data_IF_953326171667
#
_entry.id   IF_953326171667
#
_cell.length_a   1.000
_cell.length_b   1.000
_cell.length_c   1.000
_cell.angle_alpha   90.00
_cell.angle_beta   90.00
_cell.angle_gamma   90.00
#
_symmetry.space_group_name_H-M   'P 1'
#
loop_
_entity.id
_entity.type
_entity.pdbx_description
1 polymer ?
#
# COMPACT_ATOMS: atom_id res chain seq x y z
N UNK A 1 9.89 -5.16 4.83
CA UNK A 1 9.02 -6.24 4.05
C UNK A 1 8.04 -6.57 5.77
N UNK A 2 8.66 -6.56 6.71
CA UNK A 2 8.27 -6.78 7.76
C UNK A 2 7.14 -5.83 8.61
N UNK A 3 6.97 -4.97 7.66
CA UNK A 3 5.62 -4.02 8.24
C UNK A 3 4.54 -4.48 7.01
N UNK A 4 4.37 -5.45 6.26
CA UNK A 4 3.37 -5.76 5.50
C UNK A 4 2.01 -6.02 6.21
N UNK A 5 1.61 -5.99 7.39
CA UNK A 5 0.54 -6.31 7.89
C UNK A 5 0.11 -4.86 8.98
N UNK A 6 0.86 -3.58 8.82
CA UNK A 6 1.21 -2.39 9.30
C UNK A 6 0.77 -1.60 8.38
N UNK A 7 -0.16 -0.69 8.41
CA UNK A 7 -1.24 -0.04 7.04
C UNK A 7 -0.60 1.26 7.79
N UNK A 8 -0.31 1.43 8.23
CA UNK A 8 -0.11 2.89 9.35
C UNK A 8 1.16 3.35 10.08
N UNK A 9 1.77 3.83 10.84
CA UNK A 9 2.85 4.10 11.29
C UNK A 9 2.30 5.78 12.02
N UNK A 10 2.00 5.71 13.17
CA UNK A 10 1.91 7.00 14.51
C UNK A 10 3.53 8.58 14.10
N UNK A 11 4.50 7.63 14.02
CA UNK A 11 5.76 8.95 13.30
C UNK A 11 6.17 9.21 12.59
N UNK A 12 4.90 8.82 11.11
CA UNK A 12 5.39 9.24 10.04
C UNK A 12 4.20 10.19 10.09
N UNK A 13 3.20 9.91 10.16
CA UNK A 13 2.28 11.25 9.91
C UNK A 13 2.19 12.58 10.85
N UNK A 14 2.99 12.46 11.91
CA UNK A 14 3.04 13.67 13.00
C UNK A 14 4.42 14.63 12.25
N UNK A 15 4.73 13.96 10.88
CA UNK A 15 5.72 14.49 10.11
C UNK A 15 5.35 15.07 9.10
N UNK A 16 4.00 13.85 8.89
CA UNK A 16 3.25 14.44 7.23
C UNK A 16 2.26 15.60 7.34
N UNK A 17 2.23 16.02 8.43
CA UNK A 17 1.31 17.30 8.59
C UNK A 17 -0.19 16.63 8.88
N UNK A 18 -0.50 15.52 9.54
CA UNK A 18 -1.49 15.10 10.01
C UNK A 18 -2.66 14.51 8.93
N UNK A 19 -2.41 14.27 7.94
CA UNK A 19 -2.41 13.23 7.06
C UNK A 19 -2.73 11.63 7.48
N UNK A 20 -4.19 10.94 7.85
CA UNK A 20 -4.58 9.90 8.33
C UNK A 20 -4.11 8.85 7.94
N UNK A 21 -3.55 9.07 6.08
CA UNK A 21 -3.30 7.57 5.44
C UNK A 21 -2.16 7.95 4.76
N UNK A 22 -0.43 8.49 5.49
CA UNK A 22 0.23 8.76 4.47
C UNK A 22 0.91 7.52 4.62
N UNK A 23 0.75 6.70 3.49
CA UNK A 23 1.25 5.56 2.99
C UNK A 23 2.91 5.40 3.38
N UNK A 24 3.01 4.50 4.43
CA UNK A 24 4.75 4.20 4.25
C UNK A 24 5.09 3.46 3.63
N UNK A 25 4.11 2.91 2.61
CA UNK A 25 4.90 2.01 1.50
C UNK A 25 5.45 3.16 0.66
N UNK A 26 5.17 4.51 -0.23
CA UNK A 26 5.97 5.64 -0.42
C UNK A 26 7.47 6.09 0.37
N UNK A 27 7.50 5.74 1.37
CA UNK A 27 8.61 6.27 2.12
C UNK A 27 9.83 5.28 1.68
N UNK A 28 9.44 3.84 1.26
CA UNK A 28 10.14 2.79 1.45
C UNK A 28 10.03 2.47 -0.39
N UNK A 29 9.43 2.84 -1.14
CA UNK A 29 9.23 2.95 -2.64
C UNK A 29 10.25 3.89 -3.22
N UNK A 30 10.42 4.88 -2.49
CA UNK A 30 11.69 6.25 -2.85
C UNK A 30 13.00 5.69 -2.62
N UNK A 31 12.65 4.89 -1.71
CA UNK A 31 14.13 4.34 -1.15
C UNK A 31 14.96 3.28 -2.03
N UNK A 32 13.78 2.45 -2.12
CA UNK A 32 14.32 1.26 -3.65
C UNK A 32 14.51 2.03 -4.72
N UNK A 33 13.67 3.10 -5.34
CA UNK A 33 13.77 3.56 -6.83
C UNK A 33 15.55 4.47 -6.46
N UNK A 34 15.51 4.80 -5.76
CA UNK A 34 16.87 5.87 -5.57
C UNK A 34 17.83 4.89 -5.31
N UNK A 35 17.90 3.26 -4.76
CA UNK A 35 19.53 2.82 -4.33
C UNK A 35 19.27 2.04 -5.44
N UNK A 36 18.48 1.44 -5.85
CA UNK A 36 17.78 0.34 -6.37
C UNK A 36 17.43 -0.25 -7.64
N UNK A 37 16.05 0.37 -8.23
CA UNK A 37 15.53 0.71 -9.44
C UNK A 37 16.58 1.58 -10.08
N UNK A 38 16.72 2.67 -10.26
CA UNK A 38 17.34 3.66 -10.63
C UNK A 38 18.73 3.58 -11.27
N UNK A 39 19.76 2.65 -10.44
CA UNK A 39 20.87 1.92 -10.76
C UNK A 39 20.54 1.02 -11.66
N UNK A 40 19.95 0.22 -11.30
CA UNK A 40 19.19 -1.10 -12.07
C UNK A 40 19.14 -0.31 -13.70
N UNK A 41 18.12 0.37 -13.92
CA UNK A 41 17.35 0.74 -15.26
C UNK A 41 18.54 1.02 -15.67
N UNK A 42 19.22 2.08 -15.64
CA UNK A 42 21.07 2.84 -15.99
C UNK A 42 22.04 1.28 -16.28
N UNK A 43 21.53 0.91 -15.72
CA UNK A 43 23.18 -0.19 -15.77
C UNK A 43 22.35 -1.47 -17.00
N UNK A 44 21.69 -2.10 -16.88
CA UNK A 44 20.91 -2.95 -17.44
C UNK A 44 20.09 -1.79 -18.81
N UNK A 45 20.35 -2.78 -19.70
CA UNK A 45 19.54 -2.06 -21.17
C UNK A 45 18.30 -2.62 -21.24
N UNK A 46 17.06 -3.21 -20.17
CA UNK A 46 16.39 -3.52 -21.15
C UNK A 46 15.23 -3.49 -19.97
N UNK A 47 13.78 -2.88 -20.33
CA UNK A 47 12.55 -3.52 -19.34
C UNK A 47 12.05 -4.69 -19.90
N UNK A 48 11.35 -5.47 -19.12
CA UNK A 48 10.80 -6.36 -19.39
C UNK A 48 9.69 -6.26 -20.47
N UNK A 49 9.37 -6.99 -21.24
CA UNK A 49 8.59 -7.30 -22.38
C UNK A 49 7.17 -7.57 -22.21
N UNK A 50 6.91 -7.52 -20.61
CA UNK A 50 5.52 -7.87 -19.37
C UNK A 50 5.55 -6.65 -19.30
N UNK A 51 6.52 -5.09 -19.50
CA UNK A 51 5.81 -3.97 -19.01
C UNK A 51 5.19 -3.33 -20.16
N UNK A 52 5.42 -4.09 -21.22
CA UNK A 52 4.55 -3.18 -22.31
C UNK A 52 3.26 -3.05 -21.79
N UNK A 53 2.38 -3.97 -21.84
CA UNK A 53 0.87 -3.23 -21.61
C UNK A 53 0.93 -1.74 -20.36
N UNK A 54 1.82 -1.69 -19.60
CA UNK A 54 1.97 -0.51 -18.71
C UNK A 54 2.33 0.71 -19.34
N UNK A 55 3.23 0.04 -20.37
CA UNK A 55 4.06 1.28 -21.44
C UNK A 55 3.13 2.31 -21.71
N UNK A 56 1.74 1.27 -22.73
CA UNK A 56 0.90 1.64 -23.23
C UNK A 56 -0.03 2.33 -22.72
N UNK A 57 -0.61 1.91 -21.27
CA UNK A 57 -1.14 2.32 -20.63
C UNK A 57 -1.26 3.90 -20.07
N UNK A 58 0.62 3.69 -19.94
CA UNK A 58 1.43 5.41 -19.26
C UNK A 58 1.06 6.57 -20.66
N UNK A 59 1.49 5.99 -21.93
CA UNK A 59 1.37 7.24 -23.23
C UNK A 59 -0.23 7.09 -23.18
N UNK A 60 -1.15 6.39 -23.20
CA UNK A 60 -2.79 7.08 -23.78
C UNK A 60 -3.34 7.64 -22.09
N UNK A 61 -2.44 7.81 -20.80
CA UNK A 61 -2.49 8.37 -19.99
C UNK A 61 -2.18 10.07 -20.16
N UNK A 62 -0.67 9.88 -20.87
CA UNK A 62 -0.34 11.04 -20.93
C UNK A 62 -1.12 11.92 -22.39
N UNK A 63 -1.06 11.04 -23.29
CA UNK A 63 -2.23 11.53 -24.59
C UNK A 63 -3.58 12.42 -24.30
N UNK A 64 -3.86 11.37 -22.70
CA UNK A 64 -5.59 12.27 -22.78
C UNK A 64 -5.20 13.35 -21.59
N UNK A 65 -4.67 13.18 -20.91
CA UNK A 65 -4.26 14.49 -19.84
C UNK A 65 -4.09 15.59 -20.64
N UNK A 66 -3.30 15.48 -21.94
CA UNK A 66 -2.64 16.75 -22.55
C UNK A 66 -4.11 17.26 -23.75
N UNK A 67 -4.91 16.01 -23.72
CA UNK A 67 -6.10 16.40 -24.87
C UNK A 67 -6.98 16.59 -23.96
N UNK A 68 -6.50 16.64 -22.57
CA UNK A 68 -7.80 17.46 -21.42
C UNK A 68 -7.41 19.27 -21.38
N UNK A 69 -6.51 19.76 -22.27
CA UNK A 69 -6.37 21.12 -22.10
C UNK A 69 -7.08 21.43 -22.97
N UNK A 70 -7.37 21.12 -23.94
CA UNK A 70 -8.38 21.27 -25.05
C UNK A 70 -9.58 21.27 -25.16
N UNK A 71 -9.98 20.75 -24.28
CA UNK A 71 -11.61 20.51 -23.74
C UNK A 71 -11.94 21.20 -22.84
N UNK A 72 -13.23 21.67 -22.36
CA UNK A 72 -14.08 23.09 -21.65
C UNK A 72 -14.31 21.55 -20.47
N UNK A 73 -13.19 21.33 -19.46
CA UNK A 73 -13.11 20.25 -18.52
C UNK A 73 -13.88 21.65 -16.90
N UNK A 74 -14.27 21.10 -16.59
CA UNK A 74 -15.03 22.35 -15.88
C UNK A 74 -14.15 21.76 -14.75
N UNK A 75 -13.20 22.79 -14.10
CA UNK A 75 -12.70 23.05 -12.57
C UNK A 75 -13.41 22.09 -11.82
N UNK A 76 -12.91 21.15 -10.73
CA UNK A 76 -13.48 20.79 -9.40
C UNK A 76 -12.49 21.48 -8.38
N UNK A 77 -13.72 22.05 -7.83
CA UNK A 77 -12.95 22.96 -6.87
C UNK A 77 -12.21 24.12 -6.98
N UNK A 78 -12.63 24.82 -7.66
CA UNK A 78 -12.02 26.44 -8.31
C UNK A 78 -9.88 26.04 -8.43
N UNK A 79 -9.96 25.03 -8.72
CA UNK A 79 -8.23 24.10 -8.70
C UNK A 79 -7.93 24.54 -10.13
N UNK A 80 -6.65 25.08 -10.14
CA UNK A 80 -5.90 25.31 -12.09
C UNK A 80 -5.99 23.82 -12.52
N UNK A 81 -6.35 23.18 -13.73
CA UNK A 81 -6.29 22.38 -14.45
C UNK A 81 -5.06 21.85 -14.37
N UNK A 82 -4.26 22.57 -14.18
CA UNK A 82 -2.69 22.12 -14.28
C UNK A 82 -2.08 21.13 -12.69
N UNK A 83 -2.54 21.79 -11.68
CA UNK A 83 -2.22 21.83 -10.30
C UNK A 83 -3.12 20.05 -10.38
N UNK A 84 -3.67 19.68 -11.07
CA UNK A 84 -4.61 18.21 -11.28
C UNK A 84 -3.92 17.68 -12.03
N UNK A 85 -3.58 17.68 -13.24
CA UNK A 85 -2.77 17.04 -13.91
C UNK A 85 -1.50 16.46 -13.02
N UNK A 86 -1.01 17.68 -12.41
CA UNK A 86 0.92 17.81 -11.73
C UNK A 86 0.47 16.38 -10.52
N UNK A 87 -0.54 16.42 -10.05
CA UNK A 87 -1.07 14.91 -8.45
C UNK A 87 -1.20 13.82 -9.51
N UNK A 88 -2.20 13.94 -10.69
CA UNK A 88 -2.33 12.59 -11.28
C UNK A 88 -0.83 12.20 -12.02
N UNK A 89 0.15 12.98 -12.75
CA UNK A 89 1.36 12.61 -13.04
C UNK A 89 2.33 12.01 -12.31
N UNK A 90 2.27 12.80 -10.65
CA UNK A 90 2.98 11.77 -9.83
C UNK A 90 2.13 10.42 -9.21
N UNK A 91 0.71 10.47 -8.91
CA UNK A 91 0.17 9.14 -8.74
C UNK A 91 0.48 8.04 -9.55
N UNK A 92 0.69 8.45 -11.24
CA UNK A 92 0.82 7.95 -11.90
C UNK A 92 2.91 7.02 -11.96
N UNK A 93 3.54 8.32 -11.90
CA UNK A 93 4.32 7.69 -11.43
C UNK A 93 5.28 6.53 -10.23
N UNK A 94 4.23 7.18 -9.14
CA UNK A 94 4.75 6.35 -8.06
C UNK A 94 3.62 4.71 -8.48
N UNK A 95 2.73 5.06 -8.96
CA UNK A 95 2.43 3.22 -9.58
C UNK A 95 2.76 2.55 -10.49
N UNK A 96 3.75 3.72 -11.28
CA UNK A 96 4.62 2.93 -12.14
C UNK A 96 5.90 2.11 -11.40
N UNK A 97 6.25 2.94 -10.81
CA UNK A 97 7.56 2.51 -9.91
C UNK A 97 7.23 1.41 -8.77
N UNK A 98 6.11 1.06 -8.00
CA UNK A 98 5.61 0.21 -7.63
C UNK A 98 5.73 -0.85 -8.53
N UNK A 99 5.28 -1.02 -9.63
CA UNK A 99 4.91 -1.90 -10.52
C UNK A 99 6.15 -2.44 -11.25
N UNK A 100 7.22 -1.80 -11.41
CA UNK A 100 8.64 -1.86 -12.25
C UNK A 100 9.27 -2.78 -11.05
N UNK A 101 9.30 -1.88 -9.44
CA UNK A 101 10.27 -2.72 -8.53
C UNK A 101 9.90 -3.98 -8.31
N UNK A 102 8.24 -4.11 -8.27
CA UNK A 102 7.66 -6.13 -8.02
C UNK A 102 8.20 -6.46 -8.89
N UNK A 103 8.14 -6.15 -10.26
CA UNK A 103 8.13 -7.16 -11.47
C UNK A 103 9.31 -7.36 -11.86
N UNK A 104 10.47 -6.49 -11.35
CA UNK A 104 12.18 -6.89 -11.86
C UNK A 104 13.04 -7.44 -10.80
N UNK A 105 12.20 -7.12 -9.23
CA UNK A 105 12.84 -7.79 -8.28
C UNK A 105 12.49 -9.26 -8.10
N UNK A 106 11.31 -9.67 -8.35
CA UNK A 106 11.06 -10.99 -8.32
C UNK A 106 11.60 -11.98 -9.85
N UNK A 107 13.09 -12.02 -10.11
CA UNK A 107 13.36 -12.66 -10.82
C UNK A 107 13.77 -13.91 -10.81
N UNK A 108 13.85 -14.70 -9.46
CA UNK A 108 14.44 -15.92 -9.34
C UNK A 108 13.20 -16.90 -7.95
N UNK A 109 13.12 -17.92 -8.28
CA UNK A 109 12.53 -18.87 -7.73
C UNK A 109 12.57 -18.86 -6.25
N UNK A 110 13.98 -18.59 -5.96
CA UNK A 110 14.56 -18.63 -4.47
C UNK A 110 13.73 -16.97 -3.80
N UNK A 111 13.50 -16.54 -4.60
CA UNK A 111 12.89 -14.76 -4.14
C UNK A 111 11.85 -15.19 -3.82
N UNK A 112 11.11 -15.87 -4.67
CA UNK A 112 9.59 -15.85 -4.94
C UNK A 112 9.12 -16.84 -3.86
N UNK A 113 9.88 -17.82 -3.18
CA UNK A 113 9.73 -18.66 -2.42
C UNK A 113 9.91 -17.98 -0.73
N UNK A 114 10.73 -17.19 -0.80
CA UNK A 114 11.13 -16.27 0.27
C UNK A 114 9.58 -14.88 0.30
N UNK A 115 9.47 -14.40 -0.76
CA UNK A 115 7.89 -13.75 -0.36
C UNK A 115 7.26 -14.32 -0.28
N UNK A 116 6.45 -15.53 -0.42
CA UNK A 116 5.13 -16.39 -0.19
C UNK A 116 5.48 -16.79 1.22
N UNK A 117 7.00 -17.25 2.01
CA UNK A 117 7.21 -17.44 3.29
C UNK A 117 6.80 -16.03 3.99
N UNK A 118 6.94 -15.13 3.77
CA UNK A 118 6.80 -13.80 4.59
C UNK A 118 5.36 -13.50 4.37
N UNK A 119 4.75 -13.66 3.32
CA UNK A 119 3.45 -13.53 3.03
C UNK A 119 2.24 -14.23 3.66
N UNK A 120 2.31 -15.71 4.02
CA UNK A 120 2.17 -16.64 4.86
C UNK A 120 2.71 -16.12 6.58
N UNK A 121 3.63 -15.75 6.96
CA UNK A 121 3.58 -15.36 7.89
C UNK A 121 3.09 -14.04 8.21
N UNK A 122 3.12 -13.15 7.50
CA UNK A 122 2.41 -11.42 7.88
C UNK A 122 0.77 -11.99 8.16
N UNK A 123 0.57 -12.99 7.59
CA UNK A 123 -0.71 -13.33 6.86
C UNK A 123 -1.85 -13.84 8.29
N UNK A 124 -0.62 -14.65 8.81
CA UNK A 124 -0.76 -15.77 10.13
C UNK A 124 -0.43 -14.61 11.44
N UNK A 125 0.10 -13.78 11.20
CA UNK A 125 0.22 -13.11 12.44
C UNK A 125 -0.98 -12.11 12.45
N UNK A 126 -1.41 -11.30 11.32
CA UNK A 126 -2.66 -10.37 10.88
C UNK A 126 -3.89 -11.46 11.78
N UNK A 127 -3.73 -12.27 11.56
CA UNK A 127 -5.37 -13.31 11.68
C UNK A 127 -5.37 -13.76 13.07
N UNK A 128 -3.96 -14.07 13.89
CA UNK A 128 -3.73 -14.14 15.04
C UNK A 128 -4.18 -13.05 15.80
N UNK A 129 -3.63 -11.64 15.77
CA UNK A 129 -3.89 -10.71 16.36
C UNK A 129 -5.40 -10.40 16.04
N UNK A 130 -5.85 -10.71 15.07
CA UNK A 130 -6.92 -9.87 14.80
C UNK A 130 -8.39 -11.08 15.50
N UNK A 131 -7.93 -12.19 15.40
CA UNK A 131 -8.32 -13.55 16.76
C UNK A 131 -8.58 -13.08 17.98
N UNK A 132 -7.25 -12.87 18.59
CA UNK A 132 -7.25 -11.81 19.83
C UNK A 132 -8.29 -10.74 20.21
N UNK A 133 -8.59 -10.26 19.37
CA UNK A 133 -9.35 -9.02 19.09
C UNK A 133 -10.92 -9.99 18.81
N UNK A 134 -11.15 -10.51 18.74
CA UNK A 134 -12.10 -11.39 18.49
C UNK A 134 -12.58 -11.96 19.89
N UNK A 135 -11.78 -12.46 21.07
CA UNK A 135 -11.95 -13.15 22.18
C UNK A 135 -12.13 -12.09 23.15
N UNK A 136 -11.34 -11.29 23.12
CA UNK A 136 -11.75 -9.97 24.07
C UNK A 136 -13.02 -9.14 23.63
N UNK A 137 -13.12 -8.73 22.43
CA UNK A 137 -13.83 -7.86 21.99
C UNK A 137 -15.53 -8.15 21.78
N UNK A 138 -15.61 -9.11 21.24
CA UNK A 138 -17.12 -10.41 21.74
C UNK A 138 -17.07 -11.29 22.38
N UNK A 139 -16.67 -12.30 22.82
CA UNK A 139 -16.63 -13.21 23.38
C UNK A 139 -16.25 -12.61 25.58
N UNK A 140 -15.55 -12.35 25.70
CA UNK A 140 -15.21 -11.54 26.90
C UNK A 140 -15.69 -10.01 27.40
N UNK A 141 -16.52 -9.49 26.44
CA UNK A 141 -17.10 -8.22 25.97
C UNK A 141 -15.86 -6.92 26.94
N UNK A 142 -14.55 -7.37 26.76
CA UNK A 142 -13.66 -6.43 27.51
C UNK A 142 -12.70 -5.94 26.39
N UNK A 143 -12.61 -4.45 26.63
CA UNK A 143 -11.03 -4.10 26.12
C UNK A 143 -9.97 -4.04 27.36
N UNK A 144 -9.25 -4.97 27.32
CA UNK A 144 -8.15 -4.74 28.11
C UNK A 144 -7.19 -3.27 28.17
N UNK A 145 -6.34 -2.68 28.85
CA UNK A 145 -5.82 -1.68 28.95
C UNK A 145 -4.56 -2.07 28.10
N UNK A 146 -3.91 -3.25 28.40
CA UNK A 146 -2.79 -3.75 27.12
C UNK A 146 -3.12 -3.96 26.01
N UNK A 147 -4.43 -4.03 25.47
CA UNK A 147 -5.00 -4.20 24.05
C UNK A 147 -4.90 -3.14 23.54
N UNK A 148 -5.60 -1.87 24.17
CA UNK A 148 -5.73 -0.82 23.54
C UNK A 148 -4.39 -0.03 23.40
N UNK A 149 -3.38 -0.56 24.32
CA UNK A 149 -2.23 0.72 24.78
C UNK A 149 -0.93 -0.40 23.29
N UNK A 150 -1.57 -1.28 22.92
CA UNK A 150 -0.76 -2.17 21.26
C UNK A 150 -1.64 -1.83 20.64
N UNK A 151 -2.55 -1.28 20.37
CA UNK A 151 -3.08 -0.81 19.17
C UNK A 151 -2.58 0.57 19.27
N UNK A 152 -2.77 1.42 19.77
CA UNK A 152 -2.31 2.95 20.50
C UNK A 152 -0.83 2.81 19.82
N UNK A 153 0.29 1.96 19.93
CA UNK A 153 1.19 1.54 19.46
C UNK A 153 2.02 1.35 17.87
N UNK A 154 0.81 0.50 17.35
CA UNK A 154 0.87 0.39 15.68
C UNK A 154 -0.01 0.61 14.88
N UNK A 155 -1.04 1.34 15.34
CA UNK A 155 -1.93 1.82 14.35
C UNK A 155 -2.16 3.32 14.78
N UNK A 156 -1.95 4.26 13.95
CA UNK A 156 -2.20 5.77 13.93
C UNK A 156 -3.54 6.31 14.76
N UNK A 157 -5.13 5.53 14.41
CA UNK A 157 -6.08 5.25 14.68
C UNK A 157 -5.99 6.05 16.29
N UNK A 158 -5.52 5.09 17.35
CA UNK A 158 -5.46 5.29 18.52
C UNK A 158 -6.40 4.98 18.74
N UNK A 159 -6.98 4.15 18.42
CA UNK A 159 -9.03 3.76 18.95
C UNK A 159 -9.18 2.30 18.59
N UNK A 160 -9.51 1.24 19.11
CA UNK A 160 -9.90 0.03 19.13
C UNK A 160 -11.77 0.36 19.04
N UNK A 161 -11.84 0.29 17.70
CA UNK A 161 -13.87 0.68 17.22
C UNK A 161 -14.53 -0.56 17.91
N UNK A 162 -14.85 -0.18 18.98
CA UNK A 162 -16.12 -1.12 19.58
C UNK A 162 -16.99 -1.57 18.60
N UNK A 163 -17.60 -3.02 18.64
CA UNK A 163 -18.06 -4.13 17.68
C UNK A 163 -17.68 -4.35 15.92
N UNK A 164 -16.24 -3.77 16.23
CA UNK A 164 -15.60 -4.25 14.81
C UNK A 164 -14.12 -4.46 14.98
N UNK A 165 -13.54 -5.25 14.49
CA UNK A 165 -12.23 -6.08 14.38
C UNK A 165 -11.06 -5.20 13.50
N UNK A 166 -10.06 -4.82 13.96
CA UNK A 166 -9.14 -3.85 13.16
C UNK A 166 -8.40 -4.54 13.04
N UNK A 167 -7.66 -5.48 13.60
CA UNK A 167 -6.37 -6.56 13.48
C UNK A 167 -5.59 -5.41 13.21
N UNK A 168 -4.19 -5.48 12.94
CA UNK A 168 -3.26 -4.59 12.69
C UNK A 168 -3.32 -3.52 12.14
N UNK A 169 -4.39 -3.34 11.31
CA UNK A 169 -4.47 -1.99 10.47
C UNK A 169 -5.45 -0.41 10.84
N UNK A 170 -5.08 0.21 10.24
CA UNK A 170 -5.57 1.99 10.84
C UNK A 170 -7.49 1.82 10.70
N UNK A 171 -8.06 0.70 10.00
CA UNK A 171 -9.60 0.76 10.12
C UNK A 171 -9.97 -0.77 9.52
N UNK A 172 -11.29 -0.93 10.32
CA UNK A 172 -11.60 -2.65 10.24
C UNK A 172 -12.01 -3.23 8.87
N UNK A 173 -12.55 -2.01 7.90
CA UNK A 173 -12.82 -2.18 6.16
C UNK A 173 -11.02 -2.30 5.70
N UNK A 174 -10.16 -1.66 6.18
CA UNK A 174 -8.67 -2.56 5.68
C UNK A 174 -8.44 -3.68 5.71
N UNK A 175 -8.75 -4.05 7.12
CA UNK A 175 -8.58 -5.54 6.91
C UNK A 175 -9.01 -6.52 6.20
N UNK A 176 -10.47 -6.20 6.09
CA UNK A 176 -11.13 -6.81 5.28
C UNK A 176 -10.69 -7.00 3.88
N UNK A 177 -9.87 -5.48 3.52
CA UNK A 177 -9.49 -5.39 1.95
C UNK A 177 -8.18 -6.19 1.77
N UNK A 178 -7.30 -5.93 2.81
CA UNK A 178 -6.36 -6.95 2.61
C UNK A 178 -6.26 -8.42 2.38
N UNK A 179 -7.50 -9.10 3.20
CA UNK A 179 -7.88 -10.26 3.45
C UNK A 179 -8.28 -10.85 1.99
N UNK A 180 -8.97 -9.51 1.48
CA UNK A 180 -9.88 -10.18 0.15
C UNK A 180 -9.24 -9.92 -1.11
N UNK A 181 -8.15 -8.91 -1.24
CA UNK A 181 -7.50 -8.26 -2.39
C UNK A 181 -5.81 -9.46 -2.38
N UNK A 182 -5.52 -9.23 -0.81
CA UNK A 182 -4.24 -10.30 -1.10
C UNK A 182 -4.04 -11.21 -0.51
N UNK A 183 -4.58 -11.21 0.77
CA UNK A 183 -4.11 -12.62 1.13
C UNK A 183 -5.36 -13.78 1.03
N UNK A 184 -6.53 -13.96 1.10
CA UNK A 184 -7.01 -15.04 0.10
C UNK A 184 -6.78 -15.32 -0.84
N UNK A 185 -6.74 -14.46 -2.25
CA UNK A 185 -6.44 -15.24 -3.45
C UNK A 185 -5.27 -15.59 -3.32
N UNK A 186 -4.25 -15.28 -2.69
CA UNK A 186 -2.79 -15.92 -2.75
C UNK A 186 -2.52 -17.29 -2.19
N UNK A 187 -3.91 -17.71 -0.83
CA UNK A 187 -4.02 -18.49 -0.17
C UNK A 187 -4.69 -19.81 -1.09
N UNK A 188 -5.55 -19.38 -1.78
CA UNK A 188 -6.28 -19.98 -2.30
C UNK A 188 -5.91 -20.83 -3.74
N UNK A 189 -4.79 -19.96 -4.25
CA UNK A 189 -4.37 -20.27 -5.37
C UNK A 189 -2.97 -20.85 -5.70
N UNK A 190 -2.48 -21.46 -4.05
CA UNK A 190 -1.15 -21.82 -4.05
C UNK A 190 -1.91 -23.48 -3.32
#
# INVERSE_FOLDING_TARGET
>A
MFFLPVTSLPLLSRVMGGTDVAPLSVVFLAILVLIWLLPYVIRSRGIPIHSIPLIVFVLLALVSSLLAFFLPVPSFQTEALWKNELTNFISLGIGVCFYLVASLWISDEEKLARFFRIVNFSGALALLYSLIQVVFIFILKQTPPALANFQDMISSSRTLFVGRINGLTFEPSWLAHQLNMFYLPLWLAA
#
